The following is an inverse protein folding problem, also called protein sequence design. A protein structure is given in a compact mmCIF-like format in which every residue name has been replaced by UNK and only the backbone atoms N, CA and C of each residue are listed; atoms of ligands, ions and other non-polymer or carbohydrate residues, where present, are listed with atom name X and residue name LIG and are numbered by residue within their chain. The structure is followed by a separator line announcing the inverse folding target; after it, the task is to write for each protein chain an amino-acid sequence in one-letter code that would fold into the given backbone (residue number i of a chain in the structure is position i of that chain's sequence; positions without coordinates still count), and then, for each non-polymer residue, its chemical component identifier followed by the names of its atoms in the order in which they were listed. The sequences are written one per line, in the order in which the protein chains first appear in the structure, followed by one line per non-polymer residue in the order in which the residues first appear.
data_IF_073863791439
#
_entry.id   IF_073863791439
#
_cell.length_a   1.000
_cell.length_b   1.000
_cell.length_c   1.000
_cell.angle_alpha   90.00
_cell.angle_beta   90.00
_cell.angle_gamma   90.00
#
_symmetry.space_group_name_H-M   'P 1'
#
loop_
_entity.id
_entity.type
_entity.pdbx_description
1 polymer ?
#
# COMPACT_ATOMS: atom_id res chain seq x y z
N UNK A 1 -29.54 -14.45 -21.82
CA UNK A 1 -29.97 -13.22 -20.97
C UNK A 1 -28.62 -13.03 -19.96
N UNK A 2 -27.68 -12.45 -20.33
CA UNK A 2 -26.25 -12.45 -19.67
C UNK A 2 -26.06 -10.83 -20.15
N UNK A 3 -26.12 -9.93 -20.29
CA UNK A 3 -25.97 -8.61 -20.75
C UNK A 3 -26.34 -7.18 -19.76
N UNK A 4 -27.01 -7.54 -18.89
CA UNK A 4 -26.84 -6.72 -17.94
C UNK A 4 -25.97 -6.43 -16.57
N UNK A 5 -24.54 -7.04 -16.67
CA UNK A 5 -23.85 -7.25 -15.55
C UNK A 5 -22.22 -6.56 -16.13
N UNK A 6 -21.78 -6.38 -17.23
CA UNK A 6 -20.49 -6.45 -17.46
C UNK A 6 -20.52 -4.60 -17.52
N UNK A 7 -21.95 -3.78 -17.76
CA UNK A 7 -21.44 -2.38 -17.50
C UNK A 7 -21.54 -2.20 -15.64
N UNK A 8 -22.42 -2.44 -15.42
CA UNK A 8 -21.73 -2.18 -14.00
C UNK A 8 -20.88 -2.73 -13.39
N UNK A 9 -20.40 -3.98 -13.65
CA UNK A 9 -18.80 -4.39 -13.17
C UNK A 9 -18.10 -3.01 -13.52
N UNK A 10 -17.62 -2.82 -14.61
CA UNK A 10 -16.76 -1.64 -15.26
C UNK A 10 -16.64 -0.47 -14.33
N UNK A 11 -18.05 -0.06 -14.61
CA UNK A 11 -18.13 1.04 -13.26
C UNK A 11 -17.81 0.72 -11.95
N UNK A 12 -17.94 -0.27 -11.35
CA UNK A 12 -17.44 -0.34 -10.13
C UNK A 12 -16.10 -0.73 -9.93
N UNK A 13 -15.41 -1.52 -10.62
CA UNK A 13 -13.61 -1.69 -11.32
C UNK A 13 -12.79 -0.27 -11.28
N UNK A 14 -13.79 0.76 -11.74
CA UNK A 14 -13.49 2.07 -11.84
C UNK A 14 -13.63 2.78 -10.85
N UNK A 15 -14.36 2.80 -10.03
CA UNK A 15 -14.86 3.69 -8.36
C UNK A 15 -13.50 2.69 -7.54
N UNK A 16 -13.61 1.62 -7.51
CA UNK A 16 -12.79 0.65 -6.81
C UNK A 16 -10.85 1.41 -6.90
N UNK A 17 -10.61 1.25 -8.41
CA UNK A 17 -9.12 1.82 -8.70
C UNK A 17 -9.18 3.70 -8.50
N UNK A 18 -10.50 4.15 -8.43
CA UNK A 18 -10.06 5.29 -7.84
C UNK A 18 -9.73 5.99 -6.47
N UNK A 19 -10.48 4.91 -6.10
CA UNK A 19 -10.66 5.02 -4.62
C UNK A 19 -9.16 4.39 -4.09
N UNK A 20 -8.73 3.38 -4.75
CA UNK A 20 -7.20 2.57 -4.19
C UNK A 20 -5.97 4.11 -4.62
N UNK A 21 -5.72 4.88 -5.75
CA UNK A 21 -5.42 5.54 -5.85
C UNK A 21 -5.33 6.57 -4.54
N UNK A 22 -6.32 6.93 -4.31
CA UNK A 22 -6.64 8.08 -3.50
C UNK A 22 -6.21 7.74 -1.93
N UNK A 23 -6.57 5.80 -1.44
CA UNK A 23 -6.09 6.16 -0.65
C UNK A 23 -4.22 5.06 -0.09
N UNK A 24 -3.85 5.20 -1.54
CA UNK A 24 -2.40 4.81 -1.46
C UNK A 24 -1.75 6.47 -1.72
N UNK A 25 -2.39 7.35 -2.24
CA UNK A 25 -1.95 8.76 -1.85
C UNK A 25 -1.96 8.96 -0.43
N UNK A 26 -3.02 8.72 0.47
CA UNK A 26 -2.89 9.39 1.81
C UNK A 26 -1.91 8.52 2.75
N UNK A 27 -1.85 7.36 2.13
CA UNK A 27 -0.70 6.40 2.89
C UNK A 27 0.47 6.96 2.16
N UNK A 28 0.83 7.49 1.52
CA UNK A 28 2.21 8.45 1.17
C UNK A 28 2.20 9.69 1.99
N UNK A 29 1.17 10.23 2.18
CA UNK A 29 1.87 11.46 3.06
C UNK A 29 1.48 10.81 4.59
N UNK A 30 0.61 9.80 4.88
CA UNK A 30 0.74 9.21 6.17
C UNK A 30 2.42 9.06 6.60
N UNK A 31 2.82 8.14 5.10
CA UNK A 31 4.74 7.93 5.60
C UNK A 31 5.61 9.77 5.63
N UNK A 32 5.14 10.08 5.15
CA UNK A 32 5.72 11.68 5.20
C UNK A 32 5.47 12.02 6.50
N UNK A 33 4.36 12.10 7.20
CA UNK A 33 3.87 12.09 8.61
C UNK A 33 4.97 11.83 9.65
N UNK A 34 4.80 10.19 9.92
CA UNK A 34 5.92 9.22 10.14
C UNK A 34 7.38 9.47 9.75
N UNK A 35 7.77 10.48 8.55
CA UNK A 35 8.96 11.03 8.57
C UNK A 35 9.36 12.19 9.14
N UNK A 36 8.53 12.96 9.12
CA UNK A 36 8.60 14.39 9.68
C UNK A 36 8.33 14.85 11.21
N UNK A 37 7.75 13.75 12.01
CA UNK A 37 7.59 13.57 13.66
C UNK A 37 8.33 12.44 13.88
N UNK A 38 9.56 12.26 13.24
CA UNK A 38 10.46 10.80 13.90
C UNK A 38 9.71 9.99 13.81
N UNK A 39 8.92 9.36 14.00
CA UNK A 39 8.05 8.42 14.47
C UNK A 39 8.35 6.75 13.86
N UNK A 40 9.38 6.87 12.89
CA UNK A 40 9.64 5.78 12.16
C UNK A 40 10.50 4.54 12.65
N UNK A 41 10.62 4.84 13.96
CA UNK A 41 10.71 3.64 15.04
C UNK A 41 10.01 3.81 16.39
N UNK A 42 8.94 3.88 15.97
CA UNK A 42 7.89 4.29 17.33
C UNK A 42 7.45 2.67 17.00
N UNK A 43 7.68 2.21 16.41
CA UNK A 43 7.77 0.53 16.44
C UNK A 43 8.85 -0.59 16.02
N UNK A 44 9.55 -0.80 16.68
CA UNK A 44 10.93 -1.27 16.50
C UNK A 44 10.96 -2.57 15.86
N UNK A 45 9.96 -3.43 15.96
CA UNK A 45 9.89 -4.55 15.39
C UNK A 45 8.74 -4.96 13.51
N UNK A 46 9.21 -5.47 13.05
CA UNK A 46 8.06 -5.83 12.14
C UNK A 46 7.92 -6.75 11.88
N UNK A 47 6.63 -8.12 11.51
CA UNK A 47 5.26 -6.70 11.71
C UNK A 47 4.88 -5.91 12.44
N UNK A 48 5.05 -6.63 14.02
CA UNK A 48 4.37 -6.30 14.97
C UNK A 48 4.85 -5.06 15.87
N UNK A 49 4.89 -4.83 16.75
CA UNK A 49 4.91 -3.44 17.75
C UNK A 49 5.01 -3.62 18.51
N UNK A 50 6.37 -3.96 18.97
CA UNK A 50 7.40 -3.72 20.61
C UNK A 50 6.77 -5.31 21.34
N UNK A 51 7.00 -6.16 20.38
CA UNK A 51 6.75 -7.71 20.75
C UNK A 51 5.65 -8.22 20.83
N UNK A 52 4.59 -7.24 20.47
CA UNK A 52 3.26 -7.57 20.57
C UNK A 52 2.02 -6.98 18.94
N UNK A 53 1.02 -7.58 19.31
CA UNK A 53 0.12 -7.10 18.07
C UNK A 53 -0.31 -5.58 17.75
N UNK A 54 -0.31 -4.72 19.07
CA UNK A 54 -0.88 -3.84 18.99
C UNK A 54 0.29 -2.68 19.93
N UNK A 55 0.32 -1.25 19.43
CA UNK A 55 1.23 -0.30 19.81
C UNK A 55 0.93 -0.02 21.29
N UNK A 56 2.22 0.25 21.69
CA UNK A 56 2.47 1.42 23.10
C UNK A 56 1.53 2.49 22.56
N UNK A 57 1.10 2.97 23.69
CA UNK A 57 0.07 4.33 23.78
C UNK A 57 0.81 5.44 23.68
N UNK A 58 1.88 5.81 23.27
CA UNK A 58 2.84 6.79 22.56
C UNK A 58 2.70 7.26 21.59
N UNK A 59 2.94 8.55 21.02
CA UNK A 59 2.57 9.27 19.96
C UNK A 59 3.16 8.80 18.82
N UNK A 60 4.39 8.04 18.74
CA UNK A 60 5.65 7.84 17.77
C UNK A 60 5.22 6.55 17.15
N UNK A 61 4.39 5.55 18.44
CA UNK A 61 3.86 3.90 18.26
C UNK A 61 2.69 4.09 17.33
N UNK A 62 1.94 4.93 17.67
CA UNK A 62 0.51 5.56 17.12
C UNK A 62 0.83 6.11 15.84
N UNK A 63 1.61 6.66 15.43
CA UNK A 63 2.07 7.28 14.08
C UNK A 63 2.44 5.93 12.89
N UNK A 64 3.21 5.72 13.80
CA UNK A 64 4.07 4.18 12.69
C UNK A 64 2.72 3.26 12.58
N UNK A 65 2.19 2.87 13.46
CA UNK A 65 1.37 1.97 13.34
C UNK A 65 0.26 2.19 12.29
N UNK A 66 -0.41 3.49 12.77
CA UNK A 66 -1.27 3.82 12.00
C UNK A 66 -0.78 3.53 10.10
N UNK A 67 0.22 4.20 9.96
CA UNK A 67 0.69 4.20 8.36
C UNK A 67 0.45 2.54 8.06
N UNK A 68 1.35 1.38 9.09
CA UNK A 68 1.23 0.54 8.61
C UNK A 68 -0.19 -0.50 8.55
N UNK A 69 -1.04 0.09 9.35
CA UNK A 69 -2.50 -0.61 9.74
C UNK A 69 -3.20 -0.26 8.00
N UNK A 70 -2.63 0.93 7.77
CA UNK A 70 -3.58 2.03 5.95
C UNK A 70 -2.90 0.74 5.34
N UNK A 71 -1.58 0.58 5.33
CA UNK A 71 -0.92 -0.12 4.21
C UNK A 71 -1.19 -1.55 4.40
N UNK A 72 -1.50 -2.11 5.15
CA UNK A 72 -1.64 -3.56 5.66
C UNK A 72 -3.24 -4.18 5.24
N UNK A 73 -4.03 -3.47 5.75
CA UNK A 73 -5.66 -3.73 6.00
C UNK A 73 -6.52 -2.65 4.78
N UNK A 74 -5.79 -2.02 4.13
CA UNK A 74 -6.42 -1.09 3.50
C UNK A 74 -5.75 -1.02 1.64
N UNK A 75 -4.50 -0.61 1.75
CA UNK A 75 -3.94 -0.60 0.42
C UNK A 75 -3.54 -1.58 -0.15
N UNK A 76 -2.96 -2.16 0.79
CA UNK A 76 -2.38 -4.03 0.28
C UNK A 76 -3.64 -4.62 -0.21
N UNK A 77 -4.80 -4.80 0.68
CA UNK A 77 -6.21 -5.77 -0.19
C UNK A 77 -6.54 -5.09 -1.18
N UNK A 78 -6.74 -3.50 -1.26
CA UNK A 78 -7.34 -2.97 -2.79
C UNK A 78 -6.52 -3.34 -3.64
N UNK A 79 -5.43 -3.36 -3.71
CA UNK A 79 -4.37 -3.62 -4.87
C UNK A 79 -4.43 -4.86 -5.04
N UNK A 80 -4.62 -5.81 -4.08
CA UNK A 80 -4.99 -7.70 -3.95
C UNK A 80 -6.10 -7.87 -5.03
N UNK A 81 -7.19 -7.53 -4.62
CA UNK A 81 -8.30 -7.49 -5.24
C UNK A 81 -8.20 -6.86 -6.74
N UNK A 82 -7.75 -5.21 -7.07
CA UNK A 82 -7.59 -5.18 -8.21
C UNK A 82 -6.70 -5.90 -8.84
N UNK A 83 -5.67 -6.46 -8.67
CA UNK A 83 -4.97 -7.33 -9.59
C UNK A 83 -5.79 -8.78 -9.82
N UNK A 84 -6.30 -9.15 -9.04
CA UNK A 84 -7.08 -10.61 -9.18
C UNK A 84 -7.92 -10.18 -10.16
N UNK A 85 -9.02 -9.18 -10.19
CA UNK A 85 -10.32 -8.81 -10.94
C UNK A 85 -9.86 -8.64 -12.35
N UNK A 86 -8.69 -7.62 -12.69
CA UNK A 86 -8.20 -7.95 -13.61
C UNK A 86 -7.87 -8.95 -14.35
N UNK A 87 -6.77 -9.88 -13.93
CA UNK A 87 -6.70 -11.18 -14.12
C UNK A 87 -7.99 -12.21 -14.54
N UNK A 88 -9.18 -12.05 -13.65
CA UNK A 88 -9.99 -12.43 -13.74
C UNK A 88 -11.45 -11.90 -15.09
N UNK A 89 -11.28 -10.73 -14.91
CA UNK A 89 -11.92 -10.33 -16.41
C UNK A 89 -11.24 -9.15 -17.37
N UNK A 90 -10.27 -9.19 -16.81
CA UNK A 90 -9.48 -8.47 -18.17
C UNK A 90 -8.43 -9.04 -18.81
N UNK A 91 -8.02 -10.26 -19.12
CA UNK A 91 -6.33 -10.60 -19.27
C UNK A 91 -6.58 -10.24 -20.47
N UNK A 92 -7.60 -10.06 -21.29
CA UNK A 92 -7.17 -9.49 -23.05
C UNK A 92 -6.82 -7.96 -23.35
N UNK A 93 -7.18 -7.11 -22.21
CA UNK A 93 -7.02 -5.73 -21.85
C UNK A 93 -5.88 -5.01 -21.60
N UNK A 94 -4.57 -5.27 -21.62
CA UNK A 94 -3.14 -5.08 -21.35
C UNK A 94 -3.16 -3.73 -20.65
N UNK A 95 -4.59 -3.08 -21.23
CA UNK A 95 -3.67 -1.38 -20.63
C UNK A 95 -4.61 -1.42 -19.30
N UNK A 96 -5.27 -2.85 -18.62
CA UNK A 96 -5.98 -2.93 -17.08
C UNK A 96 -4.95 -3.86 -16.51
N UNK A 97 -4.43 -4.39 -17.17
CA UNK A 97 -3.40 -6.37 -16.96
C UNK A 97 -2.52 -5.39 -16.30
N UNK A 98 -1.22 -4.64 -17.46
CA UNK A 98 -0.29 -4.56 -16.87
C UNK A 98 0.05 -3.86 -15.75
N UNK A 99 -0.53 -2.13 -15.61
CA UNK A 99 -0.54 -1.67 -14.67
C UNK A 99 -1.22 -2.31 -13.20
N UNK A 100 -2.19 -3.38 -13.28
CA UNK A 100 -2.63 -3.83 -11.99
C UNK A 100 -1.57 -4.81 -11.99
N UNK A 101 -0.99 -5.43 -12.12
CA UNK A 101 0.18 -6.57 -11.99
C UNK A 101 1.24 -5.79 -11.30
N UNK A 102 1.97 -5.07 -12.39
CA UNK A 102 2.70 -3.75 -11.39
C UNK A 102 2.42 -3.20 -10.54
N UNK A 103 1.19 -2.51 -9.67
CA UNK A 103 0.85 -2.21 -8.70
C UNK A 103 1.04 -2.92 -7.53
N UNK A 104 0.62 -4.72 -7.84
CA UNK A 104 0.65 -5.92 -6.95
C UNK A 104 1.82 -5.93 -6.94
N UNK A 105 3.05 -6.15 -7.78
CA UNK A 105 4.42 -6.14 -7.87
C UNK A 105 4.88 -5.00 -6.59
N UNK A 106 4.77 -3.98 -7.15
CA UNK A 106 4.91 -2.58 -5.98
C UNK A 106 4.87 -3.03 -4.46
N UNK A 107 3.70 -3.27 -4.49
CA UNK A 107 3.18 -3.05 -2.85
C UNK A 107 3.93 -4.35 -2.41
N UNK A 108 4.08 -5.80 -2.78
CA UNK A 108 4.72 -6.22 -2.26
C UNK A 108 6.50 -5.86 -2.22
N UNK A 109 6.45 -5.33 -3.53
CA UNK A 109 8.41 -4.61 -2.62
C UNK A 109 8.10 -3.70 -1.85
N UNK A 110 7.03 -2.88 -1.52
CA UNK A 110 6.89 -2.00 -1.15
C UNK A 110 6.78 -2.22 0.48
N UNK A 111 5.99 -3.31 0.80
CA UNK A 111 6.12 -4.48 1.90
C UNK A 111 7.44 -5.04 3.13
N UNK A 112 8.22 -5.51 1.73
CA UNK A 112 9.21 -5.67 1.89
C UNK A 112 10.48 -4.78 2.35
N UNK A 113 10.70 -3.88 1.53
CA UNK A 113 11.62 -2.44 2.08
C UNK A 113 10.72 -1.43 3.31
N UNK A 114 9.98 -1.57 3.30
CA UNK A 114 9.32 -1.01 4.39
C UNK A 114 9.58 -1.90 6.18
N UNK A 115 9.11 -3.25 5.84
CA UNK A 115 9.84 -3.70 7.00
C UNK A 115 11.46 -4.12 6.91
N UNK A 116 11.94 -3.97 6.02
CA UNK A 116 13.74 -3.34 5.79
C UNK A 116 14.18 -1.84 6.34
N UNK A 117 13.31 -1.00 5.92
CA UNK A 117 14.12 0.36 6.77
C UNK A 117 13.62 0.03 8.65
N UNK A 118 12.86 -0.18 8.65
CA UNK A 118 12.57 -0.68 10.10
C UNK A 118 13.76 -1.26 10.90
N UNK A 119 13.76 -2.49 10.24
CA UNK A 119 14.88 -3.31 10.72
C UNK A 119 16.42 -3.10 10.75
N UNK A 120 16.90 -2.43 9.58
CA UNK A 120 17.93 -1.46 9.82
C UNK A 120 17.99 -0.62 10.24
N UNK A 121 17.56 -0.39 10.98
CA UNK A 121 17.19 1.70 11.76
C UNK A 121 16.75 2.60 11.20
N UNK A 122 16.24 2.95 10.09
CA UNK A 122 16.19 3.51 9.00
C UNK A 122 17.17 4.70 8.31
N UNK A 123 18.20 3.44 7.86
CA UNK A 123 18.87 4.51 6.73
C UNK A 123 18.87 5.28 5.86
N UNK A 124 19.49 6.28 5.31
CA UNK A 124 18.35 6.97 4.23
C UNK A 124 18.72 6.29 2.93
N UNK A 125 19.27 5.73 2.28
CA UNK A 125 19.23 4.83 1.74
C UNK A 125 17.99 3.86 1.09
N UNK A 126 17.59 3.10 2.52
CA UNK A 126 16.85 2.28 2.35
C UNK A 126 15.13 3.46 2.32
N UNK A 127 15.09 4.31 3.16
CA UNK A 127 13.91 5.27 3.50
C UNK A 127 13.78 5.85 1.76
N UNK A 128 14.80 6.51 1.10
CA UNK A 128 14.69 7.19 0.08
C UNK A 128 13.87 5.85 -1.23
N UNK A 129 14.47 4.57 -1.20
CA UNK A 129 14.26 3.50 -1.84
C UNK A 129 12.70 3.21 -1.72
N UNK A 130 12.25 3.67 -0.37
CA UNK A 130 11.29 2.78 0.20
C UNK A 130 10.14 4.26 -0.69
N UNK A 131 10.59 5.62 -0.39
CA UNK A 131 9.65 6.46 -0.73
C UNK A 131 9.66 6.47 -2.61
N UNK A 132 10.07 6.09 -3.03
CA UNK A 132 10.82 6.17 -4.69
C UNK A 132 10.04 5.21 -5.11
N UNK A 133 9.79 4.34 -4.53
CA UNK A 133 8.98 2.85 -4.87
C UNK A 133 7.22 3.07 -4.82
N UNK A 134 7.05 3.60 -3.77
CA UNK A 134 5.92 4.19 -3.53
C UNK A 134 5.92 5.27 -3.58
N UNK A 135 6.05 6.32 -4.29
CA UNK A 135 5.26 7.48 -5.46
C UNK A 135 5.60 6.64 -7.08
N UNK A 136 6.13 5.68 -7.43
CA UNK A 136 6.09 5.23 -8.33
C UNK A 136 4.46 3.70 -8.64
N UNK A 137 4.21 3.34 -7.52
CA UNK A 137 2.66 2.57 -6.89
C UNK A 137 1.65 3.71 -7.37
N UNK A 138 1.85 4.78 -6.77
CA UNK A 138 0.76 5.97 -7.04
C UNK A 138 0.81 6.30 -8.63
N UNK A 139 1.92 6.43 -9.30
CA UNK A 139 1.66 6.57 -10.61
C UNK A 139 1.43 5.17 -11.43
N UNK A 140 0.77 4.13 -10.91
CA UNK A 140 0.62 3.21 -11.56
C UNK A 140 -0.78 2.96 -12.02
#
# INVERSE_FOLDING_TARGET
MVLGNSSSFHNWFRGISAFTVFATFALVVLGGVVRVTESGLGCPDWPGCDGGIFPPLNTEAIIEYSHRIMASFVVGPLILFLFIASWMRYRQERWILIPSTLAFVLVIAQAGLGGATVLSELPSSAVMAHLAVGESLVAV
#
